data_IF_715554391683
#
_entry.id   IF_715554391683
#
_cell.length_a   1.000
_cell.length_b   1.000
_cell.length_c   1.000
_cell.angle_alpha   90.00
_cell.angle_beta   90.00
_cell.angle_gamma   90.00
#
_symmetry.space_group_name_H-M   'P 1'
#
loop_
_entity.id
_entity.type
_entity.pdbx_description
1 polymer ?
#
# COMPACT_ATOMS: atom_id res chain seq x y z
N UNK A 1 45.88 -23.92 -17.52
CA UNK A 1 44.00 -24.06 -17.03
C UNK A 1 43.52 -23.34 -16.98
N UNK A 2 42.41 -22.41 -17.61
CA UNK A 2 41.93 -21.29 -17.75
C UNK A 2 40.84 -21.02 -16.83
N UNK A 3 40.60 -20.32 -15.96
CA UNK A 3 39.52 -19.78 -15.03
C UNK A 3 38.49 -19.29 -16.10
N UNK A 4 37.38 -20.09 -16.30
CA UNK A 4 36.05 -19.85 -16.84
C UNK A 4 35.38 -19.22 -16.19
N UNK A 5 35.16 -17.57 -16.16
CA UNK A 5 34.42 -16.92 -14.92
C UNK A 5 32.65 -17.24 -16.13
N UNK A 6 32.18 -17.58 -14.65
CA UNK A 6 30.85 -17.81 -14.52
C UNK A 6 29.99 -16.36 -15.03
N UNK A 7 29.65 -15.80 -16.22
CA UNK A 7 28.87 -14.90 -16.31
C UNK A 7 27.35 -15.59 -15.63
N UNK A 8 26.82 -14.53 -14.95
CA UNK A 8 25.67 -14.43 -14.66
C UNK A 8 24.55 -14.05 -15.46
N UNK A 9 23.72 -15.06 -16.54
CA UNK A 9 22.78 -14.01 -17.71
C UNK A 9 22.13 -13.30 -16.66
N UNK A 10 22.26 -11.92 -17.14
CA UNK A 10 20.89 -11.13 -16.73
C UNK A 10 19.70 -11.68 -17.31
N UNK A 11 19.20 -11.97 -16.63
CA UNK A 11 17.82 -12.30 -17.34
C UNK A 11 17.05 -10.84 -17.74
N UNK A 12 16.74 -11.30 -19.43
CA UNK A 12 16.33 -10.18 -20.09
C UNK A 12 14.97 -9.68 -19.11
N UNK A 13 14.86 -8.17 -18.74
CA UNK A 13 13.85 -7.73 -17.97
C UNK A 13 12.85 -7.54 -19.23
N UNK A 14 12.29 -8.21 -18.86
CA UNK A 14 10.65 -8.16 -20.03
C UNK A 14 10.74 -6.78 -20.11
N UNK A 15 10.76 -5.95 -21.55
CA UNK A 15 10.20 -4.57 -21.86
C UNK A 15 9.04 -4.08 -21.52
N UNK A 16 8.49 -3.57 -20.66
CA UNK A 16 7.36 -3.35 -20.31
C UNK A 16 6.98 -2.09 -21.31
N UNK A 17 6.15 -2.50 -22.13
CA UNK A 17 5.19 -1.11 -22.84
C UNK A 17 4.64 -0.14 -22.00
N UNK A 18 4.87 0.74 -22.58
CA UNK A 18 4.26 2.74 -22.25
C UNK A 18 3.07 2.33 -22.53
N UNK A 19 2.17 3.18 -20.99
CA UNK A 19 0.61 3.33 -20.97
C UNK A 19 0.87 4.75 -21.00
N UNK A 20 0.42 5.68 -21.24
CA UNK A 20 -0.50 7.13 -21.61
C UNK A 20 -1.49 6.88 -21.22
N UNK A 21 -1.79 8.02 -19.49
CA UNK A 21 -2.78 7.90 -18.54
C UNK A 21 -3.80 9.17 -18.89
N UNK A 22 -4.92 9.16 -19.19
CA UNK A 22 -5.53 10.47 -19.29
C UNK A 22 -5.92 10.54 -17.74
N UNK A 23 -6.40 11.14 -16.28
CA UNK A 23 -6.94 10.78 -15.33
C UNK A 23 -8.49 11.29 -15.53
N UNK A 24 -8.84 11.82 -16.34
CA UNK A 24 -10.04 12.23 -15.89
C UNK A 24 -11.01 11.58 -16.43
N UNK A 25 -10.81 10.39 -17.89
CA UNK A 25 -11.94 9.34 -18.34
C UNK A 25 -11.91 8.59 -17.46
N UNK A 26 -12.87 7.34 -17.06
CA UNK A 26 -13.24 5.90 -16.11
C UNK A 26 -12.69 4.91 -16.70
N UNK A 27 -11.99 5.06 -18.31
CA UNK A 27 -11.47 3.99 -19.15
C UNK A 27 -10.48 4.25 -19.86
N UNK A 28 -9.28 3.39 -19.65
CA UNK A 28 -8.47 3.60 -20.56
C UNK A 28 -7.88 1.90 -21.10
N UNK A 29 -6.97 1.75 -22.16
CA UNK A 29 -6.74 0.76 -23.10
C UNK A 29 -5.72 0.11 -22.36
N UNK A 30 -5.39 -0.66 -21.78
CA UNK A 30 -4.34 -1.73 -20.88
C UNK A 30 -4.28 -1.56 -19.52
N UNK A 31 -5.12 -0.84 -19.27
CA UNK A 31 -5.81 -0.35 -17.76
C UNK A 31 -7.24 -0.58 -16.93
N UNK A 32 -6.62 -1.77 -16.06
CA UNK A 32 -7.95 -1.85 -15.45
C UNK A 32 -8.64 -1.13 -14.26
N UNK A 33 -10.04 -0.66 -13.95
CA UNK A 33 -10.24 -0.09 -13.54
C UNK A 33 -11.06 -0.79 -12.57
N UNK A 34 -10.84 -0.89 -11.04
CA UNK A 34 -11.29 -1.62 -9.90
C UNK A 34 -11.89 -0.56 -9.41
N UNK A 35 -13.58 -0.28 -8.88
CA UNK A 35 -14.37 0.26 -7.53
C UNK A 35 -13.88 -0.68 -6.37
N UNK A 36 -13.46 -0.24 -5.77
CA UNK A 36 -12.62 -0.50 -4.53
C UNK A 36 -14.26 -0.45 -3.35
N UNK A 37 -14.59 0.79 -3.32
CA UNK A 37 -15.31 1.67 -2.56
C UNK A 37 -16.03 2.35 -3.12
N UNK A 38 -16.99 3.58 -2.78
CA UNK A 38 -17.21 4.92 -3.42
C UNK A 38 -16.05 5.96 -3.04
N UNK A 39 -15.57 5.58 -2.74
CA UNK A 39 -14.16 6.83 -2.50
C UNK A 39 -12.75 6.37 -3.45
N UNK A 40 -12.58 5.27 -3.68
CA UNK A 40 -11.65 4.79 -4.01
C UNK A 40 -11.60 3.84 -5.07
N UNK A 41 -11.15 3.55 -6.31
CA UNK A 41 -11.00 3.61 -7.36
C UNK A 41 -9.34 3.20 -7.89
N UNK A 42 -9.28 1.61 -7.84
CA UNK A 42 -7.82 1.41 -8.15
C UNK A 42 -7.97 1.65 -9.47
N UNK A 43 -6.63 1.66 -9.94
CA UNK A 43 -6.21 1.62 -11.58
C UNK A 43 -4.99 0.88 -11.68
N UNK A 44 -4.74 -0.45 -12.26
CA UNK A 44 -3.99 -1.94 -12.58
C UNK A 44 -3.57 -1.87 -13.90
N UNK A 45 -2.53 -1.50 -14.53
CA UNK A 45 -2.11 -1.75 -15.78
C UNK A 45 -2.02 -2.99 -16.00
N UNK A 46 -2.42 -3.88 -17.31
CA UNK A 46 -2.17 -5.28 -17.84
C UNK A 46 -0.72 -5.89 -17.71
N UNK A 47 -0.53 -6.87 -17.56
CA UNK A 47 0.61 -7.97 -17.31
C UNK A 47 1.23 -7.16 -18.89
N UNK A 48 2.64 -7.17 -18.39
CA UNK A 48 3.90 -6.75 -19.87
C UNK A 48 3.27 -4.95 -20.09
N UNK A 49 3.10 -3.85 -19.18
CA UNK A 49 2.52 -2.69 -19.61
C UNK A 49 2.84 -2.08 -17.62
N UNK A 50 3.07 -0.70 -18.27
CA UNK A 50 3.67 0.31 -16.97
C UNK A 50 2.83 1.79 -17.57
N UNK A 51 2.62 2.43 -16.29
CA UNK A 51 2.46 4.00 -16.62
C UNK A 51 3.44 4.44 -17.36
N UNK A 52 3.48 5.41 -18.02
CA UNK A 52 5.03 6.07 -18.22
C UNK A 52 4.42 7.34 -18.45
N UNK A 53 3.29 8.18 -18.65
CA UNK A 53 2.65 9.44 -18.89
C UNK A 53 1.08 9.36 -18.43
N UNK A 54 1.01 10.41 -17.28
CA UNK A 54 -0.13 11.19 -16.77
C UNK A 54 -0.42 12.40 -17.55
N UNK A 55 -1.81 11.98 -18.11
CA UNK A 55 -2.09 13.65 -18.84
C UNK A 55 -3.52 13.88 -17.90
N UNK A 56 -3.92 15.34 -18.14
CA UNK A 56 -5.30 15.76 -18.17
C UNK A 56 -6.03 16.93 -18.94
N UNK A 57 -6.94 15.86 -19.94
CA UNK A 57 -7.30 15.56 -21.33
C UNK A 57 -5.81 16.35 -21.76
N UNK A 58 -5.51 17.37 -22.90
CA UNK A 58 -4.58 17.24 -23.57
C UNK A 58 -2.78 17.45 -23.21
N UNK A 59 -3.03 18.33 -21.54
CA UNK A 59 -1.69 18.57 -21.39
C UNK A 59 -1.48 17.57 -20.16
N UNK A 60 -0.14 17.69 -20.47
CA UNK A 60 1.13 16.82 -19.66
C UNK A 60 0.93 16.86 -17.96
N UNK A 61 0.37 16.18 -17.53
CA UNK A 61 0.71 16.10 -15.71
C UNK A 61 2.24 15.90 -15.63
N UNK A 62 2.52 14.68 -15.51
CA UNK A 62 3.38 13.72 -15.38
C UNK A 62 4.00 13.29 -16.02
N UNK A 63 5.41 12.74 -16.19
CA UNK A 63 6.22 11.95 -16.75
C UNK A 63 6.78 10.74 -15.45
N UNK A 64 6.79 9.61 -16.04
CA UNK A 64 7.46 8.82 -15.05
C UNK A 64 9.15 8.60 -16.07
N UNK A 65 10.00 8.71 -15.12
CA UNK A 65 11.50 8.26 -15.14
C UNK A 65 11.16 6.93 -15.25
N UNK A 66 11.51 6.09 -16.66
CA UNK A 66 11.30 4.73 -16.50
C UNK A 66 12.46 3.95 -16.65
N UNK A 67 13.63 4.75 -16.00
CA UNK A 67 14.91 4.30 -16.00
C UNK A 67 15.13 3.77 -14.79
N UNK A 68 14.11 4.01 -13.67
CA UNK A 68 14.50 4.39 -12.31
C UNK A 68 13.10 3.47 -11.68
N UNK A 69 11.97 3.47 -12.44
CA UNK A 69 10.57 3.45 -11.98
C UNK A 69 9.86 2.71 -12.71
N UNK A 70 8.81 1.51 -12.35
CA UNK A 70 8.25 0.93 -13.13
C UNK A 70 6.45 0.31 -12.65
N UNK A 71 5.87 1.82 -12.80
CA UNK A 71 4.59 1.92 -12.14
C UNK A 71 3.58 1.09 -13.06
N UNK A 72 2.86 -0.04 -11.79
CA UNK A 72 1.80 -0.68 -12.56
C UNK A 72 0.72 -0.21 -12.01
N UNK A 73 0.42 0.62 -10.50
CA UNK A 73 -0.61 0.91 -9.97
C UNK A 73 -1.08 2.25 -9.58
N UNK A 74 -2.08 2.74 -9.58
CA UNK A 74 -2.67 4.16 -9.40
C UNK A 74 -3.88 3.95 -8.61
N UNK A 75 -4.10 4.95 -8.15
CA UNK A 75 -5.65 5.27 -7.64
C UNK A 75 -6.23 6.50 -8.08
N UNK A 76 -7.81 6.44 -8.28
CA UNK A 76 -8.57 7.84 -7.59
C UNK A 76 -9.69 8.01 -6.67
N UNK A 77 -9.02 8.94 -5.65
CA UNK A 77 -9.51 8.65 -4.60
C UNK A 77 -10.49 10.08 -4.03
N UNK A 78 -11.17 9.47 -3.36
CA UNK A 78 -12.41 10.88 -3.37
C UNK A 78 -12.55 10.87 -1.85
N UNK A 79 -12.24 12.71 -1.54
CA UNK A 79 -12.37 12.52 0.22
C UNK A 79 -13.38 13.75 0.32
N UNK A 80 -14.74 13.66 0.56
CA UNK A 80 -15.66 14.77 0.64
C UNK A 80 -16.09 15.22 -0.58
N UNK A 81 -16.01 16.15 -1.31
CA UNK A 81 -15.99 17.02 -2.36
C UNK A 81 -14.79 17.05 -3.38
N UNK A 82 -13.37 16.72 -2.95
CA UNK A 82 -12.22 16.78 -3.40
C UNK A 82 -11.94 15.68 -3.65
N UNK A 83 -11.22 15.39 -5.03
CA UNK A 83 -10.66 14.42 -5.75
C UNK A 83 -8.87 14.22 -5.80
N UNK A 84 -8.97 13.33 -6.04
CA UNK A 84 -7.17 13.04 -6.30
C UNK A 84 -7.00 11.96 -7.17
N UNK A 85 -5.55 12.22 -7.27
CA UNK A 85 -4.87 10.86 -8.13
C UNK A 85 -3.79 10.20 -7.46
N UNK A 86 -3.52 9.66 -6.96
CA UNK A 86 -1.96 8.48 -6.54
C UNK A 86 -1.61 7.58 -7.49
N UNK A 87 -0.25 8.01 -7.97
CA UNK A 87 0.47 7.20 -8.82
C UNK A 87 1.46 6.28 -7.64
N UNK A 88 1.45 5.11 -7.40
CA UNK A 88 2.40 4.55 -7.22
C UNK A 88 4.38 3.89 -7.80
N UNK A 89 4.83 4.59 -7.57
CA UNK A 89 6.11 4.45 -8.82
C UNK A 89 7.17 3.48 -7.66
N UNK A 90 7.10 2.11 -8.59
CA UNK A 90 8.18 1.37 -7.95
C UNK A 90 9.34 1.61 -7.81
N UNK A 91 10.18 1.58 -6.84
CA UNK A 91 9.78 0.69 -5.68
C UNK A 91 8.82 1.62 -4.73
N UNK A 92 7.86 1.50 -4.37
CA UNK A 92 6.62 1.90 -3.34
C UNK A 92 6.75 3.50 -3.43
N UNK A 93 7.27 4.61 -4.24
CA UNK A 93 7.13 5.85 -3.94
C UNK A 93 5.88 6.58 -4.27
N UNK A 94 4.63 6.90 -3.43
CA UNK A 94 3.31 7.49 -4.16
C UNK A 94 3.44 8.99 -4.50
N UNK A 95 3.12 9.28 -5.24
CA UNK A 95 3.18 10.81 -6.30
C UNK A 95 1.65 10.83 -6.29
N UNK A 96 1.55 12.00 -5.42
CA UNK A 96 0.00 12.64 -5.40
C UNK A 96 -0.47 14.03 -5.83
N UNK A 97 -1.69 13.79 -6.54
CA UNK A 97 -2.25 15.06 -7.59
C UNK A 97 -3.68 15.12 -6.93
N UNK A 98 -3.98 16.59 -6.43
CA UNK A 98 -5.36 17.34 -6.22
C UNK A 98 -5.66 17.90 -7.19
N UNK A 99 -7.23 17.82 -7.20
CA UNK A 99 -7.80 18.06 -8.47
C UNK A 99 -8.02 19.64 -8.17
N UNK A 100 -8.06 20.64 -8.61
CA UNK A 100 -8.25 21.95 -8.75
C UNK A 100 -9.14 22.50 -9.31
N UNK A 101 -9.22 22.42 -10.52
CA UNK A 101 -10.76 22.37 -11.28
C UNK A 101 -11.36 21.33 -12.03
N UNK A 102 -11.65 21.58 -13.37
CA UNK A 102 -12.17 20.61 -13.92
C UNK A 102 -11.19 19.78 -14.84
N UNK A 103 -10.18 20.45 -15.05
CA UNK A 103 -9.10 19.91 -16.34
C UNK A 103 -7.50 20.58 -15.49
N UNK A 104 -7.80 20.50 -14.36
CA UNK A 104 -6.52 20.95 -13.74
C UNK A 104 -6.30 20.49 -12.32
N UNK A 105 -4.91 19.71 -12.06
CA UNK A 105 -4.28 19.07 -11.18
C UNK A 105 -3.26 19.62 -10.88
N UNK A 106 -2.85 19.50 -9.27
CA UNK A 106 -1.17 19.94 -8.92
C UNK A 106 -0.67 18.86 -8.31
N UNK A 107 0.73 18.80 -8.44
CA UNK A 107 1.74 17.77 -7.31
C UNK A 107 1.31 18.06 -6.00
N UNK A 108 1.08 17.61 -5.18
CA UNK A 108 1.42 17.70 -3.81
C UNK A 108 2.33 16.52 -3.09
N UNK A 109 2.95 17.14 -1.80
CA UNK A 109 3.80 15.84 -1.25
C UNK A 109 2.48 14.78 -0.34
N UNK A 110 3.11 13.41 -0.13
CA UNK A 110 2.14 12.56 0.25
C UNK A 110 2.26 12.74 2.05
N UNK A 111 3.11 13.01 2.50
CA UNK A 111 3.06 13.56 3.93
C UNK A 111 1.82 15.09 3.87
N UNK A 112 1.68 15.45 3.45
CA UNK A 112 0.19 16.61 3.89
C UNK A 112 -0.50 15.68 3.09
N UNK A 113 -0.79 14.89 1.93
CA UNK A 113 -2.02 14.40 1.90
C UNK A 113 -2.09 13.87 2.93
N UNK A 114 -1.10 13.05 3.49
CA UNK A 114 -1.55 12.14 5.21
C UNK A 114 -2.03 13.01 6.08
N UNK A 115 -1.53 13.91 6.41
CA UNK A 115 -2.12 14.80 7.40
C UNK A 115 -3.52 16.12 7.55
N UNK A 116 -3.21 16.71 5.83
CA UNK A 116 -4.33 17.44 5.71
C UNK A 116 -5.96 17.10 5.32
N UNK A 117 -5.73 15.94 4.80
CA UNK A 117 -6.48 15.26 4.40
C UNK A 117 -7.09 13.90 5.18
N UNK A 118 -6.04 13.05 5.19
CA UNK A 118 -6.25 11.17 5.27
C UNK A 118 -7.06 11.92 7.09
N UNK A 119 -5.74 12.41 7.44
CA UNK A 119 -6.05 12.20 9.20
C UNK A 119 -6.50 14.13 9.40
N UNK A 120 -7.04 14.57 8.25
CA UNK A 120 -7.54 16.20 9.00
C UNK A 120 -8.22 15.99 10.27
N UNK A 121 -8.07 16.93 11.33
CA UNK A 121 -8.34 17.61 12.24
C UNK A 121 -8.42 16.49 13.07
N UNK A 122 -8.08 15.29 13.09
CA UNK A 122 -7.91 13.65 13.79
C UNK A 122 -6.86 13.66 14.64
N UNK A 123 -6.99 14.13 16.32
CA UNK A 123 -5.63 13.80 17.20
C UNK A 123 -4.98 12.78 16.65
N UNK A 124 -3.64 12.56 17.23
CA UNK A 124 -2.39 11.64 17.37
C UNK A 124 -2.96 10.86 18.22
N UNK A 125 -3.08 9.82 18.43
CA UNK A 125 -2.99 8.65 19.70
C UNK A 125 -2.79 7.25 19.59
N UNK A 126 -2.02 6.37 20.41
CA UNK A 126 -1.98 5.35 20.58
C UNK A 126 -2.48 4.48 19.95
N UNK A 127 -2.49 3.39 18.82
CA UNK A 127 -3.58 2.55 18.94
C UNK A 127 -2.88 0.92 19.11
N UNK A 128 -4.07 0.31 20.41
CA UNK A 128 -4.14 -0.57 20.95
C UNK A 128 -4.58 -2.03 20.09
N UNK A 129 -4.02 -2.02 19.38
CA UNK A 129 -4.26 -3.32 18.67
C UNK A 129 -4.58 -4.90 18.97
N UNK A 130 -4.35 -5.12 20.44
CA UNK A 130 -4.65 -5.78 21.35
C UNK A 130 -6.59 -5.99 21.53
N UNK A 131 -6.89 -4.73 21.53
CA UNK A 131 -8.44 -4.54 21.28
C UNK A 131 -9.10 -4.21 20.09
N UNK A 132 -8.82 -5.69 18.94
CA UNK A 132 -9.30 -5.50 17.69
C UNK A 132 -10.90 -6.56 17.83
N UNK A 133 -11.10 -6.51 19.01
CA UNK A 133 -12.57 -6.58 19.11
C UNK A 133 -13.72 -5.66 19.54
N UNK A 134 -12.78 -4.41 19.84
CA UNK A 134 -13.65 -3.43 19.54
C UNK A 134 -13.75 -2.78 18.62
N UNK A 135 -15.41 -3.03 18.60
CA UNK A 135 -15.87 -2.69 17.46
C UNK A 135 -16.02 -0.83 17.30
N UNK A 136 -15.93 -0.39 18.54
CA UNK A 136 -15.28 1.33 17.96
C UNK A 136 -13.70 1.64 17.45
N UNK A 137 -13.43 1.00 17.51
CA UNK A 137 -11.72 0.79 16.63
C UNK A 137 -11.59 0.01 15.56
N UNK A 138 -12.24 -1.47 15.43
CA UNK A 138 -11.95 -2.22 14.27
C UNK A 138 -13.31 -2.33 14.03
N UNK A 139 -13.24 -2.97 12.05
CA UNK A 139 -14.46 -3.58 11.52
C UNK A 139 -14.06 -5.19 11.47
N UNK A 140 -14.88 -6.01 12.05
CA UNK A 140 -14.61 -7.50 11.83
C UNK A 140 -14.61 -7.51 9.98
N UNK A 141 -14.03 -8.37 9.16
CA UNK A 141 -14.16 -9.40 8.33
C UNK A 141 -14.32 -10.88 8.65
N UNK A 142 -14.89 -11.76 7.58
CA UNK A 142 -14.20 -13.22 7.40
C UNK A 142 -12.64 -13.48 6.89
N UNK A 143 -12.17 -14.37 7.08
CA UNK A 143 -10.60 -14.50 6.22
C UNK A 143 -10.77 -15.53 6.71
N UNK A 144 -10.98 -16.59 4.96
CA UNK A 144 -10.76 -18.09 5.18
C UNK A 144 -10.96 -18.37 6.50
N UNK A 145 -10.51 -19.26 6.90
CA UNK A 145 -11.15 -19.95 8.55
C UNK A 145 -10.50 -19.35 10.04
N UNK A 146 -10.28 -18.03 9.74
CA UNK A 146 -10.09 -16.70 11.02
C UNK A 146 -11.03 -15.54 10.76
N UNK A 147 -10.40 -14.50 10.95
CA UNK A 147 -10.97 -12.89 10.97
C UNK A 147 -9.68 -12.30 10.53
N UNK A 148 -10.46 -10.90 10.22
CA UNK A 148 -9.67 -9.77 9.58
C UNK A 148 -10.51 -8.31 10.39
N UNK A 149 -9.53 -7.96 11.21
CA UNK A 149 -9.82 -6.70 12.03
C UNK A 149 -9.10 -5.34 11.29
N UNK A 150 -9.98 -4.72 10.97
CA UNK A 150 -9.74 -3.16 10.44
C UNK A 150 -9.74 -2.23 10.98
N UNK A 151 -8.94 -1.51 11.42
CA UNK A 151 -8.75 -0.61 12.00
C UNK A 151 -9.57 1.04 11.79
N UNK A 152 -10.79 1.05 11.92
CA UNK A 152 -11.35 2.53 11.69
C UNK A 152 -10.97 3.93 11.22
N UNK A 153 -9.35 3.91 11.87
CA UNK A 153 -8.50 5.28 11.56
C UNK A 153 -9.68 6.68 11.72
N UNK A 154 -10.36 6.39 12.89
CA UNK A 154 -11.05 7.33 13.86
C UNK A 154 -10.56 8.34 14.72
N UNK A 155 -8.91 7.78 14.68
CA UNK A 155 -7.63 8.94 15.02
C UNK A 155 -6.61 8.36 14.19
N UNK A 156 -5.42 9.81 14.00
CA UNK A 156 -4.27 9.30 13.64
C UNK A 156 -3.43 8.56 14.70
N UNK A 157 -3.15 7.33 14.55
CA UNK A 157 -2.20 5.85 15.25
C UNK A 157 -1.01 7.43 14.74
N UNK A 158 -0.26 7.45 16.49
CA UNK A 158 1.15 7.79 16.67
C UNK A 158 1.92 6.39 17.00
N UNK A 159 1.50 5.51 17.51
CA UNK A 159 2.40 4.27 17.64
C UNK A 159 1.14 3.11 17.80
N UNK A 160 1.69 1.96 17.14
CA UNK A 160 0.68 0.60 17.37
C UNK A 160 1.22 -0.24 18.50
N UNK A 161 0.06 -0.49 18.96
CA UNK A 161 0.67 -1.26 20.50
C UNK A 161 0.07 -2.53 20.07
N UNK A 162 0.46 -3.69 20.97
CA UNK A 162 -0.34 -4.96 21.22
C UNK A 162 -0.03 -5.54 22.71
N UNK A 163 -1.42 -5.16 23.47
CA UNK A 163 -0.99 -5.26 24.95
C UNK A 163 -0.15 -4.68 25.73
N UNK A 164 0.11 -3.01 25.50
CA UNK A 164 0.87 -2.72 25.94
C UNK A 164 2.65 -3.07 25.35
N UNK A 165 2.81 -3.61 24.35
CA UNK A 165 4.04 -3.75 23.33
C UNK A 165 3.80 -3.23 22.53
N UNK A 166 5.14 -2.47 22.40
CA UNK A 166 5.56 -2.04 20.91
C UNK A 166 5.37 -2.71 19.09
N UNK A 167 4.74 -2.83 18.68
CA UNK A 167 4.45 -3.64 16.95
C UNK A 167 5.35 -2.99 16.12
N UNK A 168 6.11 -3.59 16.04
CA UNK A 168 7.27 -2.87 14.40
C UNK A 168 8.24 -1.64 15.42
N UNK A 169 8.45 -0.46 14.42
CA UNK A 169 9.21 0.35 14.48
C UNK A 169 8.53 1.66 14.47
N UNK A 170 8.06 2.47 15.68
CA UNK A 170 7.11 4.01 14.95
C UNK A 170 7.99 4.98 14.18
N UNK A 171 9.24 4.86 14.41
CA UNK A 171 10.17 6.18 13.96
C UNK A 171 9.90 6.36 12.71
N UNK A 172 9.56 7.68 12.27
CA UNK A 172 9.33 8.12 10.61
C UNK A 172 7.97 7.51 10.06
N UNK A 173 6.97 6.51 11.25
CA UNK A 173 6.02 5.94 10.16
C UNK A 173 4.74 6.35 10.65
N UNK A 174 4.01 7.00 9.10
CA UNK A 174 2.92 7.29 9.37
C UNK A 174 2.23 6.18 8.52
N UNK A 175 1.02 5.81 9.70
CA UNK A 175 0.07 4.45 9.43
C UNK A 175 -1.07 4.57 8.19
N UNK A 176 -0.85 3.93 7.56
CA UNK A 176 -1.82 4.22 6.40
C UNK A 176 -3.17 3.19 6.65
N UNK A 177 -2.99 1.81 7.07
CA UNK A 177 -3.79 0.97 7.67
C UNK A 177 -2.78 -0.12 8.73
N UNK A 178 -3.81 -0.27 9.43
CA UNK A 178 -3.43 -1.44 10.68
C UNK A 178 -4.56 -2.67 10.62
N UNK A 179 -3.80 -3.90 10.07
CA UNK A 179 -4.95 -5.01 10.74
C UNK A 179 -4.56 -5.88 11.86
N UNK A 180 -5.45 -6.33 12.09
CA UNK A 180 -5.24 -7.74 12.98
C UNK A 180 -5.81 -9.33 12.23
N UNK A 181 -5.29 -10.15 12.02
CA UNK A 181 -5.33 -11.18 11.43
C UNK A 181 -5.68 -12.23 12.81
N UNK A 182 -6.53 -13.13 12.85
CA UNK A 182 -6.89 -14.30 13.86
C UNK A 182 -7.59 -15.04 13.23
N UNK A 183 -6.28 -16.43 13.67
CA UNK A 183 -6.83 -17.60 12.77
C UNK A 183 -7.65 -18.54 13.58
N UNK A 184 -8.21 -19.23 13.41
CA UNK A 184 -9.22 -20.82 14.16
C UNK A 184 -8.45 -20.88 15.06
N UNK A 185 -6.94 -21.55 14.97
CA UNK A 185 -5.95 -21.72 16.51
C UNK A 185 -5.59 -20.34 17.36
N UNK A 186 -6.23 -19.17 16.87
CA UNK A 186 -5.65 -18.55 18.28
C UNK A 186 -4.77 -17.35 17.47
N UNK A 187 -3.78 -17.88 16.90
CA UNK A 187 -2.69 -17.28 16.39
C UNK A 187 -2.98 -16.23 15.70
N UNK A 188 -1.75 -15.27 16.33
CA UNK A 188 -2.42 -13.32 16.02
C UNK A 188 -1.15 -12.91 14.90
N UNK A 189 -1.57 -12.31 13.85
CA UNK A 189 -0.62 -11.67 13.20
C UNK A 189 -1.06 -10.19 12.96
N UNK A 190 -0.21 -9.41 13.02
CA UNK A 190 -0.59 -7.55 12.67
C UNK A 190 -0.12 -7.42 11.25
N UNK A 191 -0.36 -6.17 10.38
CA UNK A 191 0.33 -6.03 9.33
C UNK A 191 0.17 -4.69 9.71
N UNK A 192 1.11 -4.10 9.53
CA UNK A 192 1.33 -2.30 8.93
C UNK A 192 1.48 -2.07 7.62
N UNK A 193 0.53 -1.15 7.17
CA UNK A 193 0.91 -0.49 6.09
C UNK A 193 0.80 1.45 6.57
N UNK A 194 2.01 1.61 6.01
CA UNK A 194 2.86 3.12 6.56
C UNK A 194 3.46 3.54 5.46
N UNK A 195 3.30 4.71 5.53
CA UNK A 195 4.99 5.76 4.75
C UNK A 195 5.37 6.02 5.87
N UNK A 196 7.00 5.45 4.87
CA UNK A 196 8.16 5.77 6.14
C UNK A 196 8.70 7.28 5.80
N UNK A 197 8.51 8.14 5.94
CA UNK A 197 9.14 9.61 6.35
C UNK A 197 10.62 9.41 5.76
N UNK A 198 11.37 8.58 6.14
CA UNK A 198 13.18 8.33 5.96
C UNK A 198 13.14 8.38 4.78
N UNK A 199 12.62 7.71 4.13
CA UNK A 199 13.09 6.98 2.27
C UNK A 199 11.57 7.47 1.47
N UNK A 200 10.49 8.56 2.33
CA UNK A 200 9.22 8.29 1.38
C UNK A 200 8.79 7.57 0.32
N UNK A 201 8.62 6.14 1.30
CA UNK A 201 7.94 4.73 0.28
C UNK A 201 7.27 4.52 1.57
N UNK A 202 5.95 4.14 0.73
CA UNK A 202 4.96 2.90 1.18
C UNK A 202 6.07 1.84 1.98
N UNK A 203 5.18 1.29 3.07
CA UNK A 203 5.94 -0.09 3.55
C UNK A 203 4.68 -1.05 3.84
N UNK A 204 4.86 -2.51 3.86
CA UNK A 204 4.01 -3.78 4.56
C UNK A 204 4.56 -4.60 5.19
N UNK A 205 4.28 -4.51 6.78
CA UNK A 205 5.50 -5.12 7.25
C UNK A 205 3.94 -6.04 7.99
N UNK A 206 4.64 -7.21 8.25
CA UNK A 206 3.99 -8.23 9.05
C UNK A 206 4.65 -8.56 10.30
N UNK A 207 3.46 -9.13 11.66
CA UNK A 207 4.40 -9.19 12.90
C UNK A 207 3.42 -10.44 13.29
N UNK A 208 4.30 -11.65 13.60
CA UNK A 208 3.80 -12.10 14.42
C UNK A 208 4.02 -12.38 15.94
N UNK A 209 3.32 -13.42 17.08
CA UNK A 209 3.99 -12.81 18.38
C UNK A 209 4.29 -14.26 18.86
N UNK A 210 5.91 -14.35 19.12
CA UNK A 210 6.97 -15.31 19.19
C UNK A 210 7.40 -14.85 20.25
N UNK A 211 7.28 -15.94 21.48
CA UNK A 211 8.16 -15.71 22.97
C UNK A 211 7.83 -14.71 23.85
N UNK A 212 5.92 -14.04 23.94
CA UNK A 212 5.78 -13.05 23.95
C UNK A 212 6.69 -11.48 23.42
N UNK A 213 6.61 -11.87 22.13
CA UNK A 213 7.64 -10.78 21.37
C UNK A 213 6.91 -10.59 19.85
N UNK A 214 6.54 -9.24 19.64
CA UNK A 214 6.39 -8.95 18.29
C UNK A 214 7.37 -8.92 17.28
N UNK A 215 7.57 -10.38 15.96
CA UNK A 215 8.68 -10.45 15.24
C UNK A 215 8.38 -9.94 14.30
N UNK A 216 8.79 -9.45 13.29
CA UNK A 216 8.96 -8.70 11.82
C UNK A 216 8.88 -10.42 11.50
N UNK A 217 7.91 -10.33 10.34
CA UNK A 217 7.86 -11.85 9.64
C UNK A 217 8.65 -11.26 7.93
N UNK A 218 9.28 -12.32 6.98
CA UNK A 218 9.44 -12.41 5.91
C UNK A 218 7.82 -12.14 5.39
N UNK A 219 8.06 -11.27 4.23
CA UNK A 219 7.12 -11.79 3.44
C UNK A 219 6.20 -13.09 2.99
N UNK A 220 7.10 -13.78 3.08
CA UNK A 220 6.96 -15.13 2.16
C UNK A 220 6.51 -15.62 3.45
N UNK A 221 7.17 -16.22 4.62
CA UNK A 221 6.28 -16.42 6.09
C UNK A 221 5.02 -16.01 6.45
N UNK A 222 4.64 -14.75 5.91
CA UNK A 222 3.48 -13.65 6.10
C UNK A 222 2.73 -14.34 5.05
N UNK A 223 2.88 -14.71 3.95
CA UNK A 223 2.02 -15.17 2.83
C UNK A 223 1.85 -16.40 3.29
N UNK A 224 2.57 -17.72 3.43
CA UNK A 224 2.55 -18.83 4.20
C UNK A 224 1.53 -18.71 5.06
N UNK A 225 1.62 -17.95 6.00
CA UNK A 225 0.63 -18.04 7.48
C UNK A 225 -1.01 -17.75 6.59
N UNK A 226 -0.74 -16.59 6.15
CA UNK A 226 -1.91 -16.02 5.42
C UNK A 226 -2.99 -16.84 4.55
N UNK A 227 -2.36 -17.47 3.68
CA UNK A 227 -2.59 -18.34 3.03
C UNK A 227 -3.09 -19.81 3.65
N UNK A 228 -2.44 -19.90 4.62
CA UNK A 228 -3.23 -21.06 5.46
C UNK A 228 -4.61 -20.42 6.53
N UNK A 229 -4.49 -19.87 6.55
CA UNK A 229 -5.72 -19.31 7.31
C UNK A 229 -6.97 -19.11 6.12
N UNK A 230 -6.28 -18.71 4.97
CA UNK A 230 -7.23 -18.18 3.81
C UNK A 230 -6.61 -18.14 2.31
N UNK A 231 -6.89 -19.61 1.66
CA UNK A 231 -6.10 -19.85 0.39
C UNK A 231 -6.57 -19.22 -0.75
N UNK A 232 -7.58 -18.62 -0.88
CA UNK A 232 -7.33 -17.53 -1.67
C UNK A 232 -6.24 -16.27 -1.49
N UNK A 233 -6.10 -16.14 -0.26
CA UNK A 233 -4.53 -15.58 -0.43
C UNK A 233 -3.61 -16.29 -1.23
N UNK A 234 -2.88 -14.99 -2.16
CA UNK A 234 -1.76 -16.07 -3.01
C UNK A 234 0.08 -16.04 -2.13
N UNK A 235 0.03 -17.14 -1.96
CA UNK A 235 1.45 -17.62 -1.37
C UNK A 235 2.55 -16.97 -1.91
N UNK A 236 2.52 -16.12 -3.07
CA UNK A 236 3.35 -15.36 -4.19
C UNK A 236 3.01 -14.20 -4.11
N UNK A 237 2.09 -13.92 -3.20
CA UNK A 237 1.68 -11.82 -3.20
C UNK A 237 2.68 -11.42 -2.85
N UNK A 238 3.65 -10.59 -3.80
CA UNK A 238 4.25 -9.65 -3.75
C UNK A 238 3.65 -8.26 -3.52
N UNK A 239 3.78 -7.66 -2.69
CA UNK A 239 3.19 -6.18 -2.12
C UNK A 239 3.69 -5.66 -3.50
N UNK A 240 2.71 -4.84 -3.86
CA UNK A 240 3.37 -2.86 -4.49
C UNK A 240 4.56 -1.95 -3.87
N UNK A 241 4.46 -2.27 -2.76
CA UNK A 241 4.98 -1.66 -1.85
C UNK A 241 6.63 -1.49 -1.21
N UNK A 242 7.12 -0.77 -1.03
CA UNK A 242 8.95 -1.21 -0.58
C UNK A 242 8.95 -2.36 0.14
N UNK A 243 9.85 -3.72 -0.72
CA UNK A 243 10.39 -4.90 -0.04
C UNK A 243 11.22 -4.24 0.84
N UNK A 244 11.83 -4.20 2.01
CA UNK A 244 12.59 -3.95 3.01
C UNK A 244 13.99 -4.75 2.44
N UNK A 245 14.78 -3.91 2.06
CA UNK A 245 15.67 -4.48 1.92
C UNK A 245 16.46 -5.25 2.93
#
# INVERSE_FOLDING_TARGET
AANEGAKKEEEKKDEKKDVVLDVLPTSCENVVFNTVDPNTTELTVKDGFRFKTLKVGDKTLFNVDTSKHTPVQAFKLKHESDEWFKLNLHPAQPKMFKKKGDKEYSEVKFETYYDDVLFKGKSAKELDASKFEDTALFTPSAFGTGRKYTFKKDFKPSKVLFDKKEVGKPNNAKYLEVFVFVSSDSKKFVKLYYFYTGDSRLKETYFELKDDKWVQMSQADANKALNAMDSSWSSDYKPVVDKFS
#
